data_IF_914441687362
#
_entry.id   IF_914441687362
#
_cell.length_a   1.000
_cell.length_b   1.000
_cell.length_c   1.000
_cell.angle_alpha   90.00
_cell.angle_beta   90.00
_cell.angle_gamma   90.00
#
_symmetry.space_group_name_H-M   'P 1'
#
loop_
_entity.id
_entity.type
_entity.pdbx_description
1 polymer ?
#
# COMPACT_ATOMS: atom_id res chain seq x y z
N UNK A 1 1.60 12.41 10.13
CA UNK A 1 0.74 11.66 9.58
C UNK A 1 1.31 10.00 9.26
N UNK A 2 0.52 9.05 9.00
CA UNK A 2 1.21 7.41 8.66
C UNK A 2 1.02 7.69 7.21
N UNK A 3 0.19 8.45 6.44
CA UNK A 3 0.26 8.25 5.07
C UNK A 3 2.06 9.28 4.88
N UNK A 4 2.09 10.23 5.30
CA UNK A 4 3.58 11.11 4.51
C UNK A 4 4.41 10.35 5.09
N UNK A 5 4.63 9.54 6.24
CA UNK A 5 5.46 8.89 6.88
C UNK A 5 5.93 8.06 5.53
N UNK A 6 4.61 7.27 5.58
CA UNK A 6 5.09 5.37 4.40
C UNK A 6 5.58 6.15 2.62
N UNK A 7 4.63 7.20 2.80
CA UNK A 7 5.67 8.03 1.38
C UNK A 7 6.83 8.02 1.23
N UNK A 8 7.52 8.77 2.78
CA UNK A 8 8.68 9.25 2.50
C UNK A 8 9.84 8.42 2.46
N UNK A 9 9.27 7.05 3.49
CA UNK A 9 10.24 5.81 3.49
C UNK A 9 10.47 4.56 2.72
N UNK A 10 9.07 4.17 1.63
CA UNK A 10 9.10 3.66 0.52
C UNK A 10 9.91 4.54 -0.54
N UNK A 11 9.57 5.83 -0.81
CA UNK A 11 10.32 6.39 -1.93
C UNK A 11 11.56 6.78 -1.81
N UNK A 12 12.44 7.10 -0.37
CA UNK A 12 13.54 6.75 -0.36
C UNK A 12 14.05 5.66 -0.99
N UNK A 13 13.74 4.64 0.03
CA UNK A 13 13.69 3.08 -0.02
C UNK A 13 14.21 2.98 -2.01
N UNK A 14 13.03 3.20 -2.76
CA UNK A 14 12.76 3.09 -4.17
C UNK A 14 14.43 3.67 -4.75
N UNK A 15 14.11 4.98 -4.39
CA UNK A 15 15.12 5.78 -5.21
C UNK A 15 16.74 5.14 -4.80
N UNK A 16 16.93 4.46 -3.73
CA UNK A 16 18.25 4.18 -3.40
C UNK A 16 18.41 2.74 -3.72
N UNK A 17 17.40 2.00 -4.13
CA UNK A 17 17.63 0.92 -5.17
C UNK A 17 17.40 1.62 -6.49
N UNK A 18 17.22 2.31 -6.91
CA UNK A 18 16.70 2.94 -8.74
C UNK A 18 18.00 3.14 -8.81
N UNK A 19 19.16 4.45 -7.96
CA UNK A 19 19.83 4.43 -8.04
C UNK A 19 21.72 4.01 -7.83
N UNK A 20 21.53 3.30 -6.63
CA UNK A 20 22.31 2.74 -6.27
C UNK A 20 23.09 3.37 -5.32
N UNK A 21 22.40 4.97 -5.05
CA UNK A 21 23.05 6.40 -4.16
C UNK A 21 22.67 6.18 -3.29
N UNK A 22 23.27 5.78 -1.89
CA UNK A 22 22.82 5.90 -0.17
C UNK A 22 23.26 6.76 0.42
N UNK A 23 23.77 8.12 -0.42
CA UNK A 23 23.81 9.38 0.48
C UNK A 23 22.67 10.08 0.84
N UNK A 24 21.25 9.76 0.10
CA UNK A 24 20.59 10.37 0.73
C UNK A 24 20.08 9.90 1.84
N UNK A 25 20.08 8.24 1.93
CA UNK A 25 19.63 7.31 3.36
C UNK A 25 20.13 7.93 4.14
N UNK A 26 21.77 8.08 4.37
CA UNK A 26 23.03 8.44 5.01
C UNK A 26 22.50 9.41 6.12
N UNK A 27 22.58 10.60 5.13
CA UNK A 27 22.10 12.15 5.11
C UNK A 27 21.10 12.11 6.37
N UNK A 28 19.96 11.58 6.15
CA UNK A 28 18.66 11.67 6.90
C UNK A 28 18.35 10.58 7.47
N UNK A 29 19.10 9.67 7.90
CA UNK A 29 19.28 7.93 8.59
C UNK A 29 17.67 8.37 10.14
N UNK A 30 18.45 9.41 10.66
CA UNK A 30 18.00 9.75 12.14
C UNK A 30 16.48 10.39 11.84
N UNK A 31 16.14 11.44 10.91
CA UNK A 31 14.61 11.36 10.66
C UNK A 31 13.97 10.31 10.38
N UNK A 32 14.71 9.74 8.87
CA UNK A 32 14.30 7.99 8.53
C UNK A 32 13.30 7.00 9.52
N UNK A 33 14.49 7.22 10.51
CA UNK A 33 14.31 6.07 11.98
C UNK A 33 13.23 6.64 12.43
N UNK A 34 12.85 7.99 12.94
CA UNK A 34 12.08 8.30 13.49
C UNK A 34 10.31 8.06 12.88
N UNK A 35 9.99 8.34 11.73
CA UNK A 35 9.18 8.16 10.82
C UNK A 35 9.03 6.42 10.76
N UNK A 36 10.04 5.17 10.92
CA UNK A 36 9.70 4.19 11.04
C UNK A 36 9.36 4.03 12.78
N UNK A 37 9.98 4.65 13.52
CA UNK A 37 9.55 4.59 15.05
C UNK A 37 7.80 4.74 15.51
N UNK A 38 7.68 5.96 14.44
CA UNK A 38 6.12 6.56 14.60
C UNK A 38 5.17 5.09 13.98
N UNK A 39 5.72 4.47 12.86
CA UNK A 39 4.81 3.30 12.30
C UNK A 39 5.04 2.43 13.05
N UNK A 40 5.25 2.02 13.60
CA UNK A 40 6.00 0.57 14.48
C UNK A 40 5.05 1.09 15.71
N UNK A 41 5.22 2.28 16.30
CA UNK A 41 4.07 2.56 17.71
C UNK A 41 2.72 2.54 17.06
N UNK A 42 2.42 2.82 15.67
CA UNK A 42 0.66 2.85 15.38
C UNK A 42 0.32 1.80 14.95
N UNK A 43 1.00 0.93 14.58
CA UNK A 43 0.26 -0.33 14.11
C UNK A 43 -0.54 -0.32 13.37
N UNK A 44 -1.67 -1.24 13.16
CA UNK A 44 -3.02 -1.26 12.14
C UNK A 44 -4.04 -0.32 12.70
N UNK A 45 -3.82 -0.15 13.93
CA UNK A 45 -5.20 0.63 14.59
C UNK A 45 -5.48 2.09 14.77
N UNK A 46 -4.76 2.42 12.75
CA UNK A 46 -4.63 3.91 12.63
C UNK A 46 -5.83 4.51 13.35
N UNK A 47 -5.49 5.75 13.62
CA UNK A 47 -6.67 6.67 14.20
C UNK A 47 -7.10 7.37 12.92
N UNK A 48 -8.26 8.16 13.08
CA UNK A 48 -8.96 8.69 12.12
C UNK A 48 -7.65 10.28 11.83
N UNK A 49 -7.61 9.84 10.39
CA UNK A 49 -6.35 10.70 9.52
C UNK A 49 -6.59 11.12 8.21
N UNK A 50 -6.59 11.85 7.70
CA UNK A 50 -6.43 12.36 6.40
C UNK A 50 -5.63 11.59 5.46
N UNK A 51 -6.28 10.74 4.40
CA UNK A 51 -5.84 10.07 3.55
C UNK A 51 -5.99 10.00 1.94
N UNK A 52 -5.56 9.71 1.09
CA UNK A 52 -5.86 9.62 -0.14
C UNK A 52 -7.02 8.60 -0.52
N UNK A 53 -7.44 8.01 0.51
CA UNK A 53 -8.51 6.70 -0.02
C UNK A 53 -9.84 7.55 -0.12
N UNK A 54 -10.08 8.95 0.56
CA UNK A 54 -11.30 9.62 1.10
C UNK A 54 -10.60 10.75 0.61
N UNK A 55 -10.01 11.38 -0.80
CA UNK A 55 -10.06 12.57 -1.17
C UNK A 55 -9.55 13.29 -0.12
N UNK A 56 -8.75 13.08 0.80
CA UNK A 56 -7.79 13.77 1.37
C UNK A 56 -8.58 14.21 3.07
N UNK A 57 -9.62 13.66 3.28
CA UNK A 57 -10.75 13.78 4.14
C UNK A 57 -10.36 12.17 5.31
N UNK A 58 -10.50 12.89 6.74
CA UNK A 58 -10.15 11.49 7.31
C UNK A 58 -10.74 10.21 7.35
N UNK A 59 -10.25 9.23 7.70
CA UNK A 59 -10.71 8.17 7.94
C UNK A 59 -9.75 6.86 9.05
N UNK A 60 -10.86 6.14 9.71
CA UNK A 60 -10.14 5.28 10.47
C UNK A 60 -10.03 4.01 10.18
N UNK A 61 -8.78 3.26 10.52
CA UNK A 61 -8.63 2.21 10.38
C UNK A 61 -8.92 1.51 8.66
N UNK A 62 -8.34 2.50 7.67
CA UNK A 62 -8.04 2.13 6.47
C UNK A 62 -7.11 1.21 6.28
N UNK A 63 -7.65 -0.21 5.59
CA UNK A 63 -6.93 -1.39 5.31
C UNK A 63 -5.62 -0.78 4.19
N UNK A 64 -5.72 -0.37 3.30
CA UNK A 64 -5.15 0.23 2.33
C UNK A 64 -3.83 1.26 2.99
N UNK A 65 -4.07 2.45 4.09
CA UNK A 65 -3.05 2.91 4.35
C UNK A 65 -2.38 1.87 5.23
N UNK A 66 -3.14 0.90 6.26
CA UNK A 66 -2.18 0.50 6.75
C UNK A 66 -1.07 -0.76 5.96
N UNK A 67 -1.62 -1.18 5.01
CA UNK A 67 -0.54 -2.00 3.79
C UNK A 67 0.09 -0.79 3.55
N UNK A 68 0.33 0.21 3.39
CA UNK A 68 1.48 1.35 3.37
C UNK A 68 2.09 1.33 4.27
N UNK A 69 1.66 1.30 5.65
CA UNK A 69 2.05 1.51 6.86
C UNK A 69 3.34 -0.02 6.45
N UNK A 70 2.81 -1.08 6.64
CA UNK A 70 3.36 -2.40 6.88
C UNK A 70 4.59 -2.18 5.79
N UNK A 71 4.39 -2.05 4.12
CA UNK A 71 5.57 -1.52 3.43
C UNK A 71 6.63 -0.99 3.32
N UNK A 72 5.89 0.03 3.76
CA UNK A 72 7.16 1.94 4.40
C UNK A 72 8.12 1.18 5.68
N UNK A 73 7.49 0.65 6.97
CA UNK A 73 8.31 -0.83 8.06
C UNK A 73 9.20 -1.60 7.50
N UNK A 74 8.53 -2.28 6.40
CA UNK A 74 9.49 -3.09 5.61
C UNK A 74 10.56 -2.33 4.79
N UNK A 75 10.77 -1.15 3.93
CA UNK A 75 11.67 -0.14 3.48
C UNK A 75 12.41 0.54 4.43
N UNK A 76 12.11 0.78 5.74
CA UNK A 76 12.96 1.09 6.85
C UNK A 76 14.10 0.05 7.57
N UNK A 77 13.56 -1.13 7.42
CA UNK A 77 14.16 -1.89 7.71
C UNK A 77 14.90 -2.59 6.93
N UNK A 78 15.30 -2.64 5.65
CA UNK A 78 15.83 -2.78 4.39
C UNK A 78 16.93 -1.40 4.20
N UNK A 79 16.13 0.24 4.64
CA UNK A 79 17.23 0.91 4.72
C UNK A 79 18.28 0.85 5.86
N UNK A 80 17.67 -0.24 6.69
CA UNK A 80 18.74 0.07 8.07
C UNK A 80 19.65 -0.72 7.42
N UNK A 81 19.78 -1.97 6.84
CA UNK A 81 20.42 -3.44 6.23
C UNK A 81 21.39 -2.60 5.42
N UNK A 82 20.83 -1.57 4.68
CA UNK A 82 21.82 -0.92 3.62
C UNK A 82 22.97 -0.11 4.52
N UNK A 83 22.54 0.55 5.53
CA UNK A 83 23.30 1.76 6.65
C UNK A 83 24.04 0.66 7.44
N UNK A 84 24.10 -0.93 7.55
CA UNK A 84 24.55 -1.87 8.23
C UNK A 84 24.39 -1.51 9.87
N UNK A 85 22.95 -1.19 9.76
CA UNK A 85 22.46 -0.47 11.46
C UNK A 85 21.17 -1.91 11.17
N UNK A 86 20.49 -1.85 13.03
CA UNK A 86 19.83 -2.72 13.09
C UNK A 86 18.37 -2.27 13.00
N UNK A 87 17.69 -3.06 12.41
CA UNK A 87 16.73 -3.06 11.49
C UNK A 87 15.63 -3.67 11.75
N UNK A 88 15.93 -4.97 12.40
CA UNK A 88 14.74 -5.77 13.21
C UNK A 88 13.15 -5.77 13.41
N UNK A 89 13.43 -4.71 14.11
CA UNK A 89 12.25 -3.87 15.23
C UNK A 89 11.31 -3.93 14.11
N UNK A 90 11.96 -2.72 12.78
CA UNK A 90 10.62 -2.56 11.56
C UNK A 90 10.15 -3.90 10.92
N UNK A 91 11.45 -4.80 10.79
CA UNK A 91 11.17 -5.98 9.88
C UNK A 91 9.99 -6.52 10.68
N UNK A 92 10.02 -6.76 11.57
CA UNK A 92 9.07 -7.43 12.36
C UNK A 92 7.99 -7.02 12.69
N UNK A 93 7.91 -5.61 13.25
CA UNK A 93 6.33 -4.59 13.01
C UNK A 93 5.95 -5.10 11.45
N UNK A 94 6.59 -4.55 10.64
CA UNK A 94 5.72 -5.22 9.27
C UNK A 94 5.44 -6.35 8.78
N UNK A 95 5.91 -7.21 9.31
CA UNK A 95 5.34 -8.78 9.20
C UNK A 95 4.07 -9.08 9.81
N UNK A 96 4.36 -8.67 11.64
CA UNK A 96 3.45 -8.77 12.40
C UNK A 96 1.87 -8.01 11.94
N UNK A 97 2.37 -6.98 11.68
CA UNK A 97 1.03 -6.06 11.04
C UNK A 97 0.27 -6.26 9.80
N UNK A 98 1.21 -7.15 8.86
CA UNK A 98 0.80 -7.62 7.62
C UNK A 98 -0.03 -9.02 7.71
N UNK A 99 0.35 -9.72 8.49
CA UNK A 99 -0.25 -10.89 9.05
C UNK A 99 -1.48 -10.61 9.71
N UNK A 100 -1.38 -9.41 10.83
CA UNK A 100 -2.94 -9.63 11.58
C UNK A 100 -4.05 -8.97 10.16
N UNK A 101 -3.54 -8.05 9.46
CA UNK A 101 -4.32 -7.56 8.48
C UNK A 101 -5.22 -8.67 7.69
N UNK A 102 -4.34 -9.74 7.16
CA UNK A 102 -4.23 -10.90 6.19
C UNK A 102 -5.42 -12.08 7.25
N UNK A 103 -5.26 -12.22 8.53
CA UNK A 103 -6.01 -12.90 9.70
C UNK A 103 -7.78 -12.27 9.55
N UNK A 104 -7.58 -10.90 10.15
CA UNK A 104 -8.41 -10.25 9.86
C UNK A 104 -9.71 -10.42 8.77
N UNK A 105 -8.99 -10.54 7.60
CA UNK A 105 -9.80 -10.69 6.28
C UNK A 105 -9.56 -12.26 5.96
N UNK A 106 -9.42 -13.00 6.80
CA UNK A 106 -9.26 -14.54 6.36
C UNK A 106 -10.82 -15.45 5.87
N UNK A 107 -10.72 -15.75 4.77
CA UNK A 107 -11.83 -16.20 4.10
C UNK A 107 -12.77 -15.09 3.49
N UNK A 108 -12.23 -13.82 3.16
CA UNK A 108 -13.01 -13.03 2.36
C UNK A 108 -12.30 -12.84 0.77
N UNK A 109 -13.60 -12.57 -0.10
CA UNK A 109 -12.70 -12.46 -1.85
C UNK A 109 -12.16 -11.51 -1.63
N UNK A 110 -11.83 -10.26 -0.79
CA UNK A 110 -10.69 -9.33 -1.13
C UNK A 110 -10.08 -8.72 0.03
N UNK A 111 -9.05 -7.53 0.57
CA UNK A 111 -9.19 -6.89 1.58
C UNK A 111 -10.60 -6.12 1.90
N UNK A 112 -10.73 -5.77 3.30
CA UNK A 112 -11.32 -4.70 3.59
C UNK A 112 -11.39 -3.56 3.37
N UNK A 113 -12.19 -2.43 3.00
CA UNK A 113 -11.80 -1.06 3.21
C UNK A 113 -11.48 -0.45 4.64
N UNK A 114 -12.07 -0.68 5.67
CA UNK A 114 -11.27 -0.42 6.83
C UNK A 114 -11.45 -1.67 7.82
N UNK A 115 -10.63 -1.89 8.85
CA UNK A 115 -10.42 -2.64 9.88
C UNK A 115 -11.72 -2.90 10.64
N UNK A 116 -12.81 -1.45 10.66
CA UNK A 116 -14.16 -1.41 11.33
C UNK A 116 -14.95 -2.15 10.76
N UNK A 117 -14.73 -2.58 9.35
CA UNK A 117 -15.95 -2.75 8.38
C UNK A 117 -15.53 -3.41 7.14
N UNK A 118 -15.88 -5.25 8.13
CA UNK A 118 -15.66 -6.23 7.70
C UNK A 118 -16.43 -6.82 5.91
N UNK A 119 -18.01 -6.14 5.69
CA UNK A 119 -18.39 -5.90 4.16
C UNK A 119 -17.96 -4.91 3.57
N UNK A 120 -16.96 -4.14 3.70
CA UNK A 120 -16.51 -3.44 2.55
C UNK A 120 -15.25 -3.95 1.43
N UNK A 121 -14.97 -2.88 0.36
CA UNK A 121 -13.56 -3.14 -0.31
C UNK A 121 -13.36 -1.52 -0.36
N UNK A 122 -12.25 -1.35 -1.04
CA UNK A 122 -11.37 -0.34 -1.55
C UNK A 122 -10.26 -0.61 -2.61
N UNK A 123 -9.88 0.08 -3.01
CA UNK A 123 -8.60 -0.09 -4.57
C UNK A 123 -7.63 0.00 -3.46
N UNK A 124 -6.53 -1.23 -3.40
CA UNK A 124 -5.57 -1.67 -2.88
C UNK A 124 -4.46 -0.96 -3.40
N UNK A 125 -4.22 -0.23 -4.14
CA UNK A 125 -3.01 0.80 -4.67
C UNK A 125 -1.90 0.27 -4.05
N UNK A 126 -1.62 0.44 -3.07
CA UNK A 126 -0.66 0.62 -2.16
C UNK A 126 0.39 -1.11 -2.17
N UNK A 127 -0.63 -1.93 -2.41
CA UNK A 127 -0.10 -3.57 -2.09
C UNK A 127 1.20 -3.84 -3.57
N UNK A 128 0.79 -2.64 -4.69
CA UNK A 128 1.65 -2.67 -5.76
C UNK A 128 3.12 -3.07 -5.25
N UNK A 129 3.69 -1.82 -4.39
CA UNK A 129 4.98 -1.76 -3.67
C UNK A 129 5.38 -2.82 -2.92
N UNK A 130 4.81 -3.95 -2.25
CA UNK A 130 5.14 -5.31 -2.09
C UNK A 130 5.85 -6.35 -3.32
N UNK A 131 4.84 -6.08 -4.49
CA UNK A 131 5.76 -6.70 -5.34
C UNK A 131 6.49 -6.16 -6.20
N UNK A 132 6.44 -5.12 -6.48
CA UNK A 132 7.63 -4.28 -6.97
C UNK A 132 9.27 -4.14 -6.33
N UNK A 133 9.41 -4.36 -5.09
CA UNK A 133 10.44 -4.86 -3.73
C UNK A 133 10.76 -6.00 -4.21
N UNK A 134 9.63 -7.02 -4.51
CA UNK A 134 10.13 -8.42 -4.18
C UNK A 134 10.05 -8.52 -2.18
N UNK A 135 8.94 -8.03 -1.93
CA UNK A 135 8.75 -7.88 -0.54
C UNK A 135 7.42 -9.45 -0.50
N UNK A 136 8.30 -10.08 1.19
CA UNK A 136 6.62 -11.30 0.97
C UNK A 136 5.58 -11.01 2.26
N UNK A 137 5.53 -9.45 2.56
CA UNK A 137 4.49 -9.56 3.04
C UNK A 137 3.00 -9.96 3.12
N UNK A 138 2.86 -9.66 1.78
CA UNK A 138 1.33 -10.02 1.18
C UNK A 138 1.36 -11.16 0.25
N UNK A 139 1.16 -12.40 0.31
CA UNK A 139 1.59 -13.06 -0.87
C UNK A 139 0.55 -13.31 -1.94
N UNK A 140 0.82 -13.55 -2.82
CA UNK A 140 0.39 -13.45 -4.19
C UNK A 140 -0.95 -13.76 -5.03
N UNK A 141 -1.66 -14.63 -3.63
CA UNK A 141 -3.15 -14.75 -3.95
C UNK A 141 -4.31 -13.21 -3.18
N UNK A 142 -3.23 -12.79 -2.52
CA UNK A 142 -3.81 -11.17 -1.97
C UNK A 142 -4.12 -10.51 -3.53
N UNK A 143 -2.88 -10.31 -4.31
CA UNK A 143 -3.25 -9.74 -5.50
C UNK A 143 -4.75 -9.82 -6.57
N UNK A 144 -4.18 -11.39 -6.80
CA UNK A 144 -5.39 -11.96 -7.45
C UNK A 144 -7.01 -11.94 -6.71
N UNK A 145 -6.58 -11.63 -5.32
CA UNK A 145 -8.23 -12.09 -4.77
C UNK A 145 -8.78 -10.39 -5.27
N UNK A 146 -7.55 -9.18 -4.96
CA UNK A 146 -8.18 -7.80 -5.39
C UNK A 146 -8.14 -7.74 -7.08
N UNK A 147 -7.90 -8.34 -7.73
CA UNK A 147 -7.94 -8.05 -9.44
C UNK A 147 -9.09 -8.76 -9.57
N UNK A 148 -9.58 -10.25 -9.05
CA UNK A 148 -11.00 -10.67 -9.59
C UNK A 148 -12.12 -9.99 -8.53
N UNK A 149 -11.52 -8.67 -7.84
CA UNK A 149 -12.50 -8.18 -7.52
C UNK A 149 -12.93 -6.95 -8.15
N UNK A 150 -11.78 -6.52 -8.60
CA UNK A 150 -11.76 -5.00 -9.56
C UNK A 150 -12.59 -5.45 -10.36
N UNK A 151 -12.51 -6.65 -11.31
CA UNK A 151 -13.03 -6.87 -12.74
C UNK A 151 -14.34 -7.00 -12.48
N UNK A 152 -15.18 -7.37 -11.35
CA UNK A 152 -16.69 -7.32 -10.89
C UNK A 152 -16.95 -5.81 -10.76
N UNK A 153 -16.22 -5.21 -9.91
CA UNK A 153 -16.55 -3.68 -9.97
C UNK A 153 -16.49 -2.46 -10.55
N UNK A 154 -15.42 -2.93 -11.89
CA UNK A 154 -15.45 -1.43 -12.26
C UNK A 154 -16.23 -0.68 -13.19
N UNK A 155 -16.70 0.44 -13.13
CA UNK A 155 -17.30 0.94 -13.60
C UNK A 155 -16.82 1.44 -15.20
N UNK A 156 -17.88 1.76 -16.43
CA UNK A 156 -17.21 2.29 -17.48
C UNK A 156 -15.96 2.95 -17.56
N UNK A 157 -15.48 3.92 -16.88
CA UNK A 157 -14.37 4.73 -17.01
C UNK A 157 -13.02 4.23 -16.11
N UNK A 158 -13.81 3.24 -15.54
CA UNK A 158 -12.67 2.97 -14.39
C UNK A 158 -12.64 1.76 -13.02
N UNK A 159 -11.52 2.62 -12.79
CA UNK A 159 -11.82 1.44 -11.03
C UNK A 159 -12.43 2.97 -10.02
N UNK A 160 -13.64 2.67 -9.53
CA UNK A 160 -13.72 3.60 -8.41
C UNK A 160 -12.86 3.12 -7.32
N UNK A 161 -12.50 4.28 -6.39
CA UNK A 161 -11.86 4.33 -4.60
C UNK A 161 -12.14 3.26 -3.75
N UNK A 162 -13.84 3.15 -3.60
CA UNK A 162 -14.60 2.19 -2.83
C UNK A 162 -15.70 2.70 -3.02
N UNK A 163 -16.67 1.81 -2.12
CA UNK A 163 -17.72 1.68 -2.60
C UNK A 163 -18.94 2.67 -2.22
N UNK A 164 -18.41 4.04 -1.65
CA UNK A 164 -19.32 5.14 -1.32
C UNK A 164 -19.12 6.26 -2.56
N UNK A 165 -18.82 6.17 -3.30
CA UNK A 165 -18.84 7.17 -4.53
C UNK A 165 -18.10 6.50 -5.56
N UNK A 166 -18.36 6.42 -7.12
CA UNK A 166 -17.98 6.10 -8.19
C UNK A 166 -17.15 7.38 -8.77
N UNK A 167 -16.20 8.12 -8.21
CA UNK A 167 -15.05 8.87 -8.56
C UNK A 167 -13.66 7.81 -8.81
N UNK A 168 -13.33 7.50 -9.56
CA UNK A 168 -11.94 7.16 -9.80
C UNK A 168 -10.61 7.90 -10.14
N UNK A 169 -9.59 7.30 -9.91
CA UNK A 169 -8.30 8.03 -10.12
C UNK A 169 -7.66 7.55 -11.06
N UNK A 170 -7.25 8.15 -12.19
CA UNK A 170 -6.29 7.16 -13.62
C UNK A 170 -4.75 6.35 -12.48
N UNK A 171 -4.38 7.77 -11.97
CA UNK A 171 -2.88 7.35 -11.34
C UNK A 171 -3.41 5.90 -10.43
N UNK A 172 -3.85 5.87 -9.54
CA UNK A 172 -3.97 4.88 -8.80
C UNK A 172 -5.08 3.66 -9.68
N UNK A 173 -6.12 3.74 -10.58
CA UNK A 173 -6.49 2.91 -11.19
C UNK A 173 -5.39 2.07 -12.01
N UNK A 174 -3.97 2.98 -12.34
CA UNK A 174 -3.11 2.28 -13.27
C UNK A 174 -1.99 1.44 -12.03
N UNK A 175 -1.56 2.13 -11.03
CA UNK A 175 -1.20 1.15 -9.89
C UNK A 175 -1.96 -0.05 -9.40
N UNK A 176 -2.92 -0.30 -9.36
CA UNK A 176 -3.75 -1.25 -9.28
C UNK A 176 -3.96 -2.56 -10.11
N UNK A 177 -3.57 -1.82 -11.79
CA UNK A 177 -3.24 -2.98 -12.81
C UNK A 177 -2.15 -3.69 -12.42
N UNK A 178 -1.31 -2.70 -11.83
CA UNK A 178 0.29 -3.41 -11.78
C UNK A 178 0.27 -4.66 -10.79
N UNK A 179 -0.83 -4.59 -10.14
CA UNK A 179 -1.29 -5.94 -9.54
C UNK A 179 -1.15 -7.17 -10.08
N UNK A 180 -1.33 -7.08 -11.81
CA UNK A 180 -1.82 -8.17 -12.34
C UNK A 180 -0.69 -8.26 -13.06
N UNK A 181 -0.13 -9.36 -13.09
CA UNK A 181 1.19 -9.92 -13.84
C UNK A 181 1.20 -10.14 -15.48
N UNK A 182 -0.28 -10.78 -15.93
CA UNK A 182 -0.79 -10.53 -17.04
C UNK A 182 -0.76 -9.20 -17.89
N UNK A 183 -1.01 -8.36 -17.48
CA UNK A 183 -1.06 -7.49 -18.09
C UNK A 183 -2.86 -7.07 -18.81
N UNK A 184 -3.43 -8.04 -18.47
CA UNK A 184 -5.12 -7.94 -18.71
C UNK A 184 -5.43 -6.74 -18.33
N UNK A 185 -5.41 -6.15 -17.05
CA UNK A 185 -6.05 -5.32 -16.58
C UNK A 185 -5.68 -4.16 -16.73
N UNK A 186 -4.75 -3.86 -17.55
CA UNK A 186 -3.67 -2.43 -18.10
C UNK A 186 -4.51 -2.35 -19.13
N UNK A 187 -4.03 -3.43 -19.98
CA UNK A 187 -4.92 -3.08 -21.57
C UNK A 187 -6.37 -2.96 -21.46
N UNK A 188 -7.15 -3.50 -20.44
CA UNK A 188 -9.04 -3.40 -20.85
C UNK A 188 -8.80 -1.62 -20.11
N UNK A 189 -8.40 -1.50 -18.96
CA UNK A 189 -8.37 -0.24 -18.10
C UNK A 189 -7.79 0.73 -19.35
N UNK A 190 -6.52 0.50 -19.63
CA UNK A 190 -6.33 2.34 -20.82
C UNK A 190 -7.34 2.53 -21.58
N UNK A 191 -8.03 1.08 -22.38
CA UNK A 191 -9.12 1.27 -23.49
C UNK A 191 -10.30 1.88 -22.34
N UNK A 192 -10.79 1.81 -21.37
CA UNK A 192 -11.84 2.42 -20.54
C UNK A 192 -11.44 3.68 -20.60
N UNK A 193 -9.99 4.31 -19.71
CA UNK A 193 -9.81 5.74 -19.69
C UNK A 193 -9.80 6.26 -21.14
N UNK A 194 -9.13 5.70 -21.98
CA UNK A 194 -9.08 6.40 -23.14
C UNK A 194 -10.04 6.76 -23.64
N UNK A 195 -11.01 5.88 -23.59
CA UNK A 195 -12.72 6.33 -23.81
C UNK A 195 -13.53 7.66 -23.32
N UNK A 196 -12.64 7.90 -22.00
CA UNK A 196 -13.35 9.09 -21.44
C UNK A 196 -13.10 10.47 -21.96
N UNK A 197 -11.54 10.42 -22.37
CA UNK A 197 -10.93 11.50 -23.23
C UNK A 197 -11.27 11.77 -24.25
#
# INVERSE_FOLDING_TARGET
>A
PVETSGDVLILAYAATVLSGDRSFIAENKDLLLKWGDYLAETGNDIANQKNADNYAKAISGSVNLAVKSCIALRCCGEICKMLDSDGEKYLKAASENAADILKRDEGRECLSFTLLKKESWSLKYNLVWNYIFGFDLFPLKTAKNEIARYIKIKNEYGLPLGPRRDYARTDWTMWACALDDTGFMTQKLSVDIMRML
#
